data_IF_805401706531
#
_entry.id   IF_805401706531
#
_cell.length_a   1.000
_cell.length_b   1.000
_cell.length_c   1.000
_cell.angle_alpha   90.00
_cell.angle_beta   90.00
_cell.angle_gamma   90.00
#
_symmetry.space_group_name_H-M   'P 1'
#
loop_
_entity.id
_entity.type
_entity.pdbx_description
1 polymer ?
#
# COMPACT_ATOMS: atom_id res chain seq x y z
N UNK A 1 14.68 -1.38 17.19
CA UNK A 1 13.25 -0.71 18.05
C UNK A 1 13.46 0.04 18.66
N UNK A 2 13.10 -1.09 20.17
CA UNK A 2 13.52 -1.48 21.45
C UNK A 2 14.85 -0.74 21.79
N UNK A 3 14.84 0.67 21.95
CA UNK A 3 16.66 0.85 22.12
C UNK A 3 17.15 1.38 23.57
N UNK A 4 16.43 0.99 24.43
CA UNK A 4 16.72 1.10 25.71
C UNK A 4 16.62 -0.63 26.51
N UNK A 5 15.81 -1.41 25.71
CA UNK A 5 16.13 -3.24 25.74
C UNK A 5 14.83 -3.63 26.60
N UNK A 6 13.92 -2.21 27.32
CA UNK A 6 12.65 -2.63 28.42
C UNK A 6 11.85 -3.72 27.87
N UNK A 7 11.81 -4.25 26.29
CA UNK A 7 11.06 -5.09 25.94
C UNK A 7 9.51 -4.61 25.61
N UNK A 8 9.57 -2.80 25.58
CA UNK A 8 8.83 -2.49 25.26
C UNK A 8 8.68 -1.33 23.93
N UNK A 9 7.68 -0.99 23.13
CA UNK A 9 7.79 0.52 22.39
C UNK A 9 7.83 1.39 22.66
N UNK A 10 8.01 2.02 23.01
CA UNK A 10 7.31 3.52 23.96
C UNK A 10 7.05 4.53 22.22
N UNK A 11 6.43 5.52 22.84
CA UNK A 11 5.99 6.58 21.68
C UNK A 11 7.54 7.42 21.25
N UNK A 12 8.44 7.69 22.34
CA UNK A 12 9.79 8.09 21.53
C UNK A 12 10.75 7.46 21.05
N UNK A 13 10.66 5.83 21.17
CA UNK A 13 11.28 5.37 20.37
C UNK A 13 10.53 5.26 19.20
N UNK A 14 9.45 4.92 18.62
CA UNK A 14 8.15 5.37 17.53
C UNK A 14 8.85 6.51 17.08
N UNK A 15 8.50 7.89 17.60
CA UNK A 15 9.01 8.76 17.07
C UNK A 15 10.20 8.81 16.53
N UNK A 16 11.40 8.76 17.14
CA UNK A 16 12.66 8.64 16.77
C UNK A 16 12.92 8.19 14.99
N UNK A 17 12.51 6.27 15.25
CA UNK A 17 12.55 5.88 14.02
C UNK A 17 11.82 6.84 12.88
N UNK A 18 10.67 7.08 13.30
CA UNK A 18 10.07 7.79 12.25
C UNK A 18 10.34 9.04 11.97
N UNK A 19 10.84 10.07 12.66
CA UNK A 19 11.78 11.36 12.28
C UNK A 19 12.83 10.86 11.24
N UNK A 20 13.69 9.80 11.20
CA UNK A 20 14.58 9.63 10.51
C UNK A 20 13.46 9.13 8.54
N UNK A 21 12.71 8.41 8.78
CA UNK A 21 12.00 8.04 7.71
C UNK A 21 11.40 9.25 7.25
N UNK A 22 10.76 9.92 8.08
CA UNK A 22 10.22 11.52 7.59
C UNK A 22 11.59 12.51 6.62
N UNK A 23 12.78 12.32 7.09
CA UNK A 23 13.73 12.74 6.31
C UNK A 23 14.14 12.10 4.97
N UNK A 24 13.85 11.11 5.05
CA UNK A 24 14.14 10.21 3.70
C UNK A 24 12.89 10.65 2.80
N UNK A 25 12.06 10.43 3.27
CA UNK A 25 10.49 10.73 2.38
C UNK A 25 10.55 12.60 1.91
N UNK A 26 11.30 13.47 2.87
CA UNK A 26 11.43 14.76 2.15
C UNK A 26 12.42 14.82 1.61
N UNK A 27 13.32 14.12 1.28
CA UNK A 27 14.33 14.08 0.45
C UNK A 27 14.19 13.69 -1.25
N UNK A 28 12.88 13.04 -1.21
CA UNK A 28 11.96 12.12 -2.31
C UNK A 28 10.88 13.38 -2.76
N UNK A 29 10.79 14.63 -2.33
CA UNK A 29 9.88 14.95 -2.15
C UNK A 29 8.21 14.23 -2.04
N UNK A 30 8.11 13.09 -1.04
CA UNK A 30 6.85 13.13 -0.71
C UNK A 30 6.52 13.39 0.07
N UNK A 31 5.13 13.83 0.45
CA UNK A 31 4.30 14.51 1.49
C UNK A 31 3.96 13.16 2.53
N UNK A 32 4.38 13.79 4.09
CA UNK A 32 4.23 12.38 4.59
C UNK A 32 2.92 12.98 5.87
N UNK A 33 2.62 11.92 6.13
CA UNK A 33 1.60 11.92 7.76
C UNK A 33 2.28 12.37 8.93
N UNK A 34 1.76 13.45 9.38
CA UNK A 34 1.98 13.57 11.12
C UNK A 34 2.20 12.10 11.56
N UNK A 35 3.20 11.86 12.70
CA UNK A 35 3.21 11.21 13.48
C UNK A 35 2.28 10.56 14.41
N UNK A 36 1.24 11.95 15.03
CA UNK A 36 0.36 11.69 15.93
C UNK A 36 -0.71 10.75 15.21
N UNK A 37 -1.13 10.87 13.99
CA UNK A 37 -1.75 10.09 12.68
C UNK A 37 -1.20 8.94 12.56
N UNK A 38 -0.29 8.84 12.25
CA UNK A 38 0.86 7.12 11.79
C UNK A 38 0.56 6.38 12.83
N UNK A 39 0.91 7.33 14.54
CA UNK A 39 0.85 6.25 15.51
C UNK A 39 -0.38 6.04 16.19
N UNK A 40 -1.30 6.67 15.52
CA UNK A 40 -2.62 6.73 16.12
C UNK A 40 -3.20 5.64 15.46
N UNK A 41 -2.91 5.37 13.35
CA UNK A 41 -3.20 3.99 12.38
C UNK A 41 -2.37 3.06 12.97
N UNK A 42 -1.05 2.63 13.74
CA UNK A 42 -0.51 1.87 14.19
C UNK A 42 -1.10 1.19 15.34
N UNK A 43 -1.30 1.96 16.37
CA UNK A 43 -1.93 1.52 17.49
C UNK A 43 -3.36 0.91 17.34
N UNK A 44 -4.29 1.07 16.37
CA UNK A 44 -5.51 0.70 15.88
C UNK A 44 -5.38 -0.45 15.66
N UNK A 45 -4.20 -1.04 14.47
CA UNK A 45 -3.57 -2.24 13.64
C UNK A 45 -2.94 -3.00 14.63
N UNK A 46 -2.07 -3.05 15.81
CA UNK A 46 -1.76 -3.09 17.06
C UNK A 46 -2.58 -4.14 17.97
N UNK A 47 -3.89 -2.82 18.43
CA UNK A 47 -4.76 -3.04 19.28
C UNK A 47 -3.37 -3.39 20.69
N UNK A 48 -2.85 -2.31 20.66
CA UNK A 48 -1.83 -3.10 22.12
C UNK A 48 -2.48 -3.85 23.59
N UNK A 49 -1.99 -4.55 24.45
CA UNK A 49 -2.65 -4.58 25.23
C UNK A 49 -2.80 -4.02 26.60
N UNK A 50 -1.49 -2.83 26.33
CA UNK A 50 -1.76 -1.87 27.24
C UNK A 50 -1.65 -0.55 26.61
N UNK A 51 -2.31 1.10 27.03
CA UNK A 51 -2.07 1.91 26.16
C UNK A 51 -0.78 2.38 25.94
N UNK A 52 -0.61 2.90 24.94
CA UNK A 52 0.45 3.60 24.97
C UNK A 52 1.99 2.85 25.04
N UNK A 53 2.18 1.39 25.10
CA UNK A 53 3.37 0.63 24.89
C UNK A 53 2.90 -0.75 24.21
N UNK A 54 3.88 -0.86 23.16
CA UNK A 54 4.00 -2.17 22.28
C UNK A 54 4.98 -3.04 22.44
N UNK A 55 4.25 -4.58 23.49
CA UNK A 55 5.16 -5.40 23.46
C UNK A 55 5.69 -6.21 22.23
N UNK A 56 6.44 -7.08 22.26
CA UNK A 56 6.37 -8.08 21.43
C UNK A 56 5.48 -8.99 20.89
N UNK A 57 4.89 -9.44 21.93
CA UNK A 57 3.95 -9.75 22.25
C UNK A 57 2.39 -9.12 21.52
N UNK A 58 2.50 -8.16 21.19
CA UNK A 58 1.11 -7.48 21.06
C UNK A 58 1.39 -7.45 19.39
N UNK A 59 2.95 -7.54 19.06
CA UNK A 59 3.51 -7.47 17.48
C UNK A 59 2.75 -8.63 17.07
N UNK A 60 3.41 -9.89 17.88
CA UNK A 60 2.97 -11.18 17.46
C UNK A 60 1.31 -11.75 17.03
N UNK A 61 1.14 -11.03 17.80
CA UNK A 61 -0.86 -11.49 17.62
C UNK A 61 -1.71 -10.80 16.58
N UNK A 62 -1.08 -9.15 16.26
CA UNK A 62 -1.53 -8.31 15.37
C UNK A 62 -1.62 -8.89 13.90
N UNK A 63 -0.51 -9.97 13.47
CA UNK A 63 -0.06 -10.54 12.37
C UNK A 63 0.14 -9.33 11.00
N UNK A 64 0.14 -8.39 11.39
CA UNK A 64 0.35 -7.10 10.87
C UNK A 64 1.65 -6.94 10.36
N UNK A 65 2.86 -7.37 11.49
CA UNK A 65 3.89 -7.07 12.05
C UNK A 65 4.90 -6.55 11.05
N UNK A 66 5.13 -6.88 9.66
CA UNK A 66 5.96 -6.09 8.69
C UNK A 66 5.74 -4.96 8.04
N UNK A 67 4.09 -4.71 8.24
CA UNK A 67 3.25 -3.40 7.99
C UNK A 67 3.90 -2.14 8.71
N UNK A 68 4.21 -2.74 10.11
CA UNK A 68 4.54 -1.82 11.54
C UNK A 68 5.87 -1.65 11.01
N UNK A 69 6.61 -2.71 10.65
CA UNK A 69 7.99 -2.09 10.48
C UNK A 69 8.81 -1.76 9.59
N UNK A 70 7.84 -1.93 8.33
CA UNK A 70 8.17 -1.15 7.26
C UNK A 70 7.81 0.61 7.24
N UNK A 71 6.75 0.58 7.78
CA UNK A 71 6.51 1.97 8.42
C UNK A 71 7.47 3.12 8.92
N UNK A 72 8.07 2.36 10.10
CA UNK A 72 9.01 3.14 10.75
C UNK A 72 10.44 3.03 10.33
N UNK A 73 11.16 2.16 9.48
CA UNK A 73 12.53 2.25 9.35
C UNK A 73 12.77 1.41 7.52
N UNK A 74 11.81 0.93 6.80
CA UNK A 74 12.07 0.09 5.30
C UNK A 74 11.20 1.27 4.54
N UNK A 75 11.80 2.17 3.95
CA UNK A 75 11.04 3.01 3.27
C UNK A 75 10.71 2.34 1.95
N UNK A 76 11.71 1.63 1.27
CA UNK A 76 11.37 1.36 -0.10
C UNK A 76 9.37 0.08 0.09
N UNK A 77 9.77 -0.62 1.02
CA UNK A 77 8.32 -1.56 1.11
C UNK A 77 7.32 -0.89 2.06
N UNK A 78 7.31 0.68 2.49
CA UNK A 78 6.02 1.09 2.76
C UNK A 78 5.76 1.83 1.84
N UNK A 79 6.59 2.41 0.86
CA UNK A 79 5.77 3.44 -0.39
C UNK A 79 5.29 2.05 -1.38
N UNK A 80 5.82 0.43 -1.34
CA UNK A 80 5.23 -0.11 -1.97
C UNK A 80 3.43 -0.30 -1.40
N UNK A 81 3.72 -0.56 -0.18
CA UNK A 81 2.41 -0.89 0.89
C UNK A 81 1.57 0.24 0.79
N UNK A 82 1.89 1.50 0.29
CA UNK A 82 0.60 2.83 0.18
C UNK A 82 0.52 2.83 -0.97
N UNK A 83 1.12 2.24 -1.65
CA UNK A 83 0.63 2.29 -3.35
C UNK A 83 -0.29 1.19 -4.16
N UNK A 84 0.43 0.00 -3.13
CA UNK A 84 -1.17 -1.01 -2.57
C UNK A 84 -2.41 -1.02 -2.70
N UNK A 85 -3.26 -0.69 -3.63
CA UNK A 85 -4.88 -0.85 -3.36
C UNK A 85 -4.92 -1.53 -2.22
N UNK A 86 -6.00 -0.97 -0.95
CA UNK A 86 -6.34 -1.68 0.09
C UNK A 86 -7.17 -3.09 -0.56
N UNK A 87 -7.62 -2.91 -1.49
CA UNK A 87 -8.77 -4.37 -2.40
C UNK A 87 -7.96 -5.11 -2.97
N UNK A 88 -6.66 -4.87 -3.65
CA UNK A 88 -5.75 -5.50 -4.52
C UNK A 88 -5.34 -6.96 -3.29
N UNK A 89 -5.40 -6.94 -1.93
CA UNK A 89 -5.39 -8.50 -1.22
C UNK A 89 -6.64 -8.84 -1.44
N UNK A 90 -7.87 -8.53 -1.76
CA UNK A 90 -9.10 -8.64 -1.54
C UNK A 90 -9.43 -9.28 -3.08
N UNK A 91 -9.24 -8.43 -3.90
CA UNK A 91 -9.06 -8.74 -5.63
C UNK A 91 -8.31 -10.44 -5.88
N UNK A 92 -6.97 -10.67 -5.43
CA UNK A 92 -6.00 -11.96 -5.45
C UNK A 92 -7.40 -12.73 -5.22
N UNK A 93 -8.35 -12.88 -4.46
CA UNK A 93 -8.98 -14.22 -4.11
C UNK A 93 -10.60 -14.09 -4.90
N UNK A 94 -10.68 -14.87 -5.78
CA UNK A 94 -11.72 -14.71 -6.66
C UNK A 94 -12.74 -15.96 -5.56
N UNK A 95 -14.38 -16.18 -5.43
CA UNK A 95 -14.94 -16.44 -4.84
C UNK A 95 -15.04 -17.65 -4.57
N UNK A 96 -14.16 -18.53 -5.23
CA UNK A 96 -13.46 -19.41 -5.19
C UNK A 96 -11.81 -20.18 -4.58
N UNK A 97 -11.48 -18.76 -4.05
CA UNK A 97 -10.07 -18.94 -3.80
C UNK A 97 -9.05 -19.34 -4.79
N UNK A 98 -9.06 -18.82 -6.34
CA UNK A 98 -7.87 -18.65 -6.98
C UNK A 98 -7.73 -17.33 -7.02
N UNK A 99 -6.04 -17.57 -7.14
CA UNK A 99 -5.13 -16.11 -7.46
C UNK A 99 -5.34 -15.77 -8.72
N UNK A 100 -5.81 -14.39 -9.19
CA UNK A 100 -5.94 -14.25 -10.73
C UNK A 100 -4.41 -14.11 -11.20
N UNK A 101 -3.93 -14.77 -11.96
CA UNK A 101 -2.79 -14.60 -12.45
C UNK A 101 -2.33 -13.73 -12.69
N UNK A 102 -1.02 -12.53 -12.48
CA UNK A 102 -0.36 -11.62 -13.43
C UNK A 102 -0.58 -11.73 -14.99
N UNK A 103 -0.78 -12.50 -15.56
CA UNK A 103 -1.29 -13.26 -16.82
C UNK A 103 -2.86 -12.89 -17.46
N UNK A 104 -3.43 -12.52 -16.50
CA UNK A 104 -4.93 -12.77 -16.48
C UNK A 104 -5.40 -10.87 -16.17
N UNK A 105 -4.20 -10.81 -15.34
CA UNK A 105 -4.56 -9.04 -15.41
C UNK A 105 -4.11 -8.55 -16.75
N UNK A 106 -3.41 -9.16 -16.80
CA UNK A 106 -2.00 -8.44 -18.08
C UNK A 106 -3.08 -8.66 -19.79
N UNK A 107 -3.47 -9.74 -19.95
CA UNK A 107 -4.09 -9.92 -20.67
C UNK A 107 -5.83 -9.26 -21.16
N UNK A 108 -6.38 -9.11 -19.58
CA UNK A 108 -7.44 -7.99 -19.43
C UNK A 108 -7.27 -6.85 -19.99
N UNK A 109 -6.21 -6.26 -19.76
CA UNK A 109 -5.70 -4.92 -19.45
C UNK A 109 -5.58 -4.41 -21.66
N UNK A 110 -4.81 -5.65 -22.27
CA UNK A 110 -4.71 -5.48 -23.49
C UNK A 110 -5.76 -5.78 -24.57
N UNK A 111 -6.29 -6.36 -23.80
CA UNK A 111 -8.06 -6.79 -24.43
C UNK A 111 -8.23 -5.52 -24.48
N UNK A 112 -8.53 -4.40 -23.32
CA UNK A 112 -9.38 -3.53 -23.04
C UNK A 112 -8.57 -2.19 -23.99
N UNK A 113 -7.75 -2.19 -24.26
CA UNK A 113 -6.91 -1.42 -24.95
C UNK A 113 -6.95 -1.83 -26.41
N UNK A 114 -6.72 -3.07 -27.13
CA UNK A 114 -7.22 -3.35 -28.34
C UNK A 114 -8.64 -2.83 -28.68
N UNK A 115 -9.91 -3.32 -27.91
CA UNK A 115 -11.28 -2.88 -27.95
C UNK A 115 -11.38 -1.35 -28.06
N UNK A 116 -10.80 -0.87 -27.02
CA UNK A 116 -10.67 0.51 -27.23
C UNK A 116 -10.02 0.99 -28.91
N UNK A 117 -9.13 0.57 -29.28
CA UNK A 117 -8.45 1.01 -30.73
C UNK A 117 -9.06 0.85 -32.05
N UNK A 118 -10.16 -0.23 -31.58
CA UNK A 118 -10.94 -1.21 -33.02
C UNK A 118 -12.29 -0.14 -32.74
N UNK A 119 -12.78 0.44 -31.31
CA UNK A 119 -13.85 1.11 -31.24
C UNK A 119 -13.86 2.69 -32.22
N UNK A 120 -12.57 3.03 -31.97
CA UNK A 120 -11.67 4.54 -32.53
C UNK A 120 -11.86 4.19 -33.96
N UNK A 121 -11.46 3.17 -34.56
CA UNK A 121 -10.50 2.89 -35.50
C UNK A 121 -11.94 2.59 -36.58
N UNK A 122 -13.17 2.22 -36.24
CA UNK A 122 -14.81 2.40 -36.69
C UNK A 122 -15.39 3.49 -36.86
N UNK A 123 -14.64 4.69 -36.25
CA UNK A 123 -15.36 5.64 -36.25
C UNK A 123 -14.33 6.87 -37.22
N UNK A 124 -13.30 6.52 -37.49
CA UNK A 124 -12.52 6.69 -38.79
C UNK A 124 -13.28 6.11 -39.67
N UNK A 125 -13.79 5.04 -40.19
CA UNK A 125 -14.11 4.50 -41.31
C UNK A 125 -15.51 4.76 -41.90
N UNK A 126 -16.30 4.71 -40.68
CA UNK A 126 -17.54 5.82 -40.85
C UNK A 126 -17.71 7.02 -41.62
N UNK A 127 -16.75 7.89 -40.91
CA UNK A 127 -16.41 9.18 -41.52
C UNK A 127 -15.71 9.21 -42.96
N UNK A 128 -15.41 8.44 -43.23
CA UNK A 128 -14.41 8.12 -44.44
C UNK A 128 -15.68 7.82 -45.50
N UNK A 129 -16.47 6.96 -45.29
CA UNK A 129 -17.54 6.43 -46.43
C UNK A 129 -18.71 7.62 -46.49
N UNK A 130 -19.08 8.62 -45.65
CA UNK A 130 -19.58 9.54 -45.60
C UNK A 130 -19.17 10.75 -46.41
N UNK A 131 -17.88 11.28 -46.91
CA UNK A 131 -17.36 11.66 -47.63
C UNK A 131 -17.46 11.13 -49.13
N UNK A 132 -17.29 9.91 -49.42
CA UNK A 132 -17.65 9.78 -50.81
C UNK A 132 -19.14 9.73 -51.25
N UNK A 133 -20.19 10.35 -50.95
CA UNK A 133 -21.75 10.31 -51.28
C UNK A 133 -22.17 11.56 -51.83
#
# INVERSE_FOLDING_TARGET
MDLDGDGYLSMYELEYFYEEQLQRMEAIGIETLPFEDCLCQMLDMIHPTEAGKISLGDLKRCKMTPIFFDTFFNLEKYLDHEQRDPFASQRDHDSDGHELSDWDRYAAEEYELLVAEEGASDHQDEAVLDDEM
#
